data_IF_781982044566
#
_entry.id   IF_781982044566
#
_cell.length_a   1.000
_cell.length_b   1.000
_cell.length_c   1.000
_cell.angle_alpha   90.00
_cell.angle_beta   90.00
_cell.angle_gamma   90.00
#
_symmetry.space_group_name_H-M   'P 1'
#
loop_
_entity.id
_entity.type
_entity.pdbx_description
1 polymer ?
#
# COMPACT_ATOMS: atom_id res chain seq x y z
N UNK A 1 -1.74 2.02 0.96
CA UNK A 1 -1.66 1.50 -0.39
C UNK A 1 -0.34 0.65 0.08
N UNK A 2 -0.29 -0.03 -1.13
CA UNK A 2 0.80 -0.84 -1.46
C UNK A 2 1.41 -0.87 -2.65
N UNK A 3 2.41 -1.38 -3.19
CA UNK A 3 3.02 -1.78 -4.64
C UNK A 3 2.86 -2.73 -4.66
N UNK A 4 1.52 -3.45 -4.36
CA UNK A 4 0.98 -5.01 -4.95
C UNK A 4 -0.51 -4.97 -5.51
N UNK A 5 -0.91 -5.61 -6.15
CA UNK A 5 -2.38 -5.77 -7.27
C UNK A 5 -3.25 -6.06 -6.41
N UNK A 6 -3.08 -6.64 -5.08
CA UNK A 6 -4.03 -7.64 -4.21
C UNK A 6 -3.26 -7.41 -2.73
N UNK A 7 -4.14 -7.79 -2.00
CA UNK A 7 -3.31 -8.44 -0.72
C UNK A 7 -3.18 -9.98 -0.63
N UNK A 8 -2.38 -10.13 0.28
CA UNK A 8 -2.32 -11.84 1.24
C UNK A 8 -2.80 -12.35 1.26
N UNK A 9 -3.69 -12.13 1.83
CA UNK A 9 -4.84 -13.21 2.29
C UNK A 9 -6.13 -11.98 2.91
N UNK A 10 -7.64 -13.03 3.09
CA UNK A 10 -9.03 -12.37 2.81
C UNK A 10 -9.14 -12.42 4.42
N UNK A 11 -8.57 -12.27 5.59
CA UNK A 11 -8.93 -12.70 6.58
C UNK A 11 -7.59 -12.22 7.59
N UNK A 12 -7.95 -11.38 8.66
CA UNK A 12 -6.61 -10.93 9.87
C UNK A 12 -5.79 -12.20 9.95
N UNK A 13 -6.92 -13.35 10.72
CA UNK A 13 -5.97 -14.73 10.71
C UNK A 13 -4.98 -15.58 9.68
N UNK A 14 -5.45 -15.45 8.71
CA UNK A 14 -5.03 -15.64 8.00
C UNK A 14 -3.52 -15.06 7.71
N UNK A 15 -3.80 -13.77 7.61
CA UNK A 15 -2.85 -12.80 7.34
C UNK A 15 -1.63 -12.71 8.74
N UNK A 16 -1.95 -13.15 9.68
CA UNK A 16 -1.04 -14.14 10.86
C UNK A 16 -0.08 -14.80 11.08
N UNK A 17 -1.28 -15.57 10.45
CA UNK A 17 -0.45 -17.37 10.03
C UNK A 17 0.28 -16.93 9.19
N UNK A 18 0.06 -16.49 7.92
CA UNK A 18 1.54 -16.00 6.98
C UNK A 18 2.44 -15.72 7.59
N UNK A 19 2.64 -14.46 8.30
CA UNK A 19 3.46 -13.72 8.79
C UNK A 19 4.10 -14.50 10.21
N UNK A 20 3.39 -15.28 10.63
CA UNK A 20 3.90 -16.14 11.71
C UNK A 20 4.78 -17.16 11.09
N UNK A 21 4.49 -18.08 10.26
CA UNK A 21 5.27 -19.08 9.34
C UNK A 21 5.98 -18.64 8.46
N UNK A 22 6.30 -16.99 7.98
CA UNK A 22 7.24 -16.39 7.46
C UNK A 22 8.57 -16.05 8.01
N UNK A 23 7.98 -15.22 10.05
CA UNK A 23 9.14 -14.81 11.00
C UNK A 23 9.77 -16.15 11.14
N UNK A 24 9.50 -17.18 11.38
CA UNK A 24 9.98 -18.76 11.68
C UNK A 24 11.45 -18.87 10.96
N UNK A 25 11.32 -18.68 9.70
CA UNK A 25 12.42 -19.02 8.66
C UNK A 25 12.44 -20.32 8.07
N UNK A 26 11.40 -21.41 8.62
CA UNK A 26 11.15 -22.91 7.92
C UNK A 26 10.53 -22.65 6.81
N UNK A 27 11.63 -22.92 5.97
CA UNK A 27 10.70 -23.13 4.43
C UNK A 27 9.52 -24.37 4.25
N UNK A 28 9.48 -25.11 5.29
CA UNK A 28 8.66 -26.24 5.04
C UNK A 28 7.53 -26.01 5.27
N UNK A 29 7.34 -25.30 6.44
CA UNK A 29 6.06 -24.39 7.40
C UNK A 29 5.71 -23.29 6.44
N UNK A 30 6.27 -22.61 5.65
CA UNK A 30 6.05 -21.43 4.67
C UNK A 30 5.20 -22.21 3.52
N UNK A 31 5.77 -24.00 2.98
CA UNK A 31 4.90 -24.36 1.90
C UNK A 31 3.74 -24.57 2.14
N UNK A 32 3.52 -25.81 3.79
CA UNK A 32 2.70 -26.42 4.23
C UNK A 32 1.63 -25.34 4.63
N UNK A 33 1.78 -24.05 5.39
CA UNK A 33 0.87 -22.86 5.11
C UNK A 33 0.06 -22.36 3.63
N UNK A 34 1.37 -22.53 2.57
CA UNK A 34 0.41 -22.15 1.39
C UNK A 34 0.04 -23.38 0.77
N UNK A 35 0.43 -24.52 0.94
CA UNK A 35 -0.48 -25.59 0.91
C UNK A 35 -2.00 -25.73 1.34
N UNK A 36 -1.99 -25.11 2.54
CA UNK A 36 -3.13 -25.39 3.40
C UNK A 36 -4.32 -24.04 3.51
N UNK A 37 -3.90 -23.01 2.97
CA UNK A 37 -4.23 -21.78 2.33
C UNK A 37 -4.43 -21.12 0.78
N UNK A 38 -5.18 -22.12 0.37
CA UNK A 38 -4.99 -21.64 -1.31
C UNK A 38 -5.30 -20.30 -1.81
N UNK A 39 -6.41 -19.53 -0.99
CA UNK A 39 -6.49 -17.95 -1.26
C UNK A 39 -4.95 -17.09 -0.85
N UNK A 40 -4.27 -17.33 -0.25
CA UNK A 40 -2.68 -17.20 0.11
C UNK A 40 -2.00 -17.06 -1.05
N UNK A 41 -1.90 -18.61 -1.46
CA UNK A 41 -1.39 -19.00 -2.41
C UNK A 41 -1.43 -18.64 -4.01
N UNK A 42 -2.91 -18.29 -3.93
CA UNK A 42 -3.15 -17.50 -4.93
C UNK A 42 -3.06 -15.90 -5.43
N UNK A 43 -2.98 -15.44 -4.03
CA UNK A 43 -2.45 -13.67 -4.24
C UNK A 43 -1.20 -13.76 -4.20
N UNK A 44 -0.10 -14.29 -3.66
CA UNK A 44 1.22 -14.50 -4.08
C UNK A 44 1.37 -14.91 -5.30
N UNK A 45 0.88 -15.90 -6.14
CA UNK A 45 0.85 -15.90 -8.03
C UNK A 45 0.65 -14.37 -8.32
N UNK A 46 -0.05 -13.72 -7.96
CA UNK A 46 -0.70 -12.84 -8.87
C UNK A 46 0.24 -11.26 -8.38
N UNK A 47 0.73 -11.53 -6.91
CA UNK A 47 1.76 -10.45 -6.30
C UNK A 47 3.09 -10.59 -7.30
N UNK A 48 3.95 -12.23 -7.34
CA UNK A 48 4.88 -12.65 -8.03
C UNK A 48 5.01 -12.13 -9.33
N UNK A 49 3.80 -12.30 -10.13
CA UNK A 49 3.49 -11.86 -11.47
C UNK A 49 3.47 -10.75 -11.76
N UNK A 50 3.35 -9.68 -11.18
CA UNK A 50 3.54 -7.95 -11.16
C UNK A 50 4.73 -7.50 -11.28
N UNK A 51 5.27 -6.13 -12.07
CA UNK A 51 6.31 -5.65 -12.17
C UNK A 51 6.70 -5.45 -11.10
N UNK A 52 8.31 -5.51 -11.35
CA UNK A 52 8.99 -4.91 -10.08
C UNK A 52 9.47 -3.55 -10.23
N UNK A 53 8.87 -2.44 -9.35
CA UNK A 53 9.55 -1.29 -9.56
C UNK A 53 11.08 -1.44 -9.07
N UNK A 54 11.58 -0.29 -10.09
CA UNK A 54 12.91 0.02 -10.69
C UNK A 54 13.10 1.10 -9.06
N UNK A 55 11.67 1.76 -8.45
CA UNK A 55 12.28 2.53 -7.28
C UNK A 55 11.06 3.23 -7.03
N UNK A 56 11.00 3.82 -5.76
CA UNK A 56 9.52 4.03 -5.29
C UNK A 56 8.81 5.00 -6.26
N UNK A 57 9.50 5.91 -7.08
CA UNK A 57 8.65 6.99 -8.10
C UNK A 57 8.44 5.86 -9.16
N UNK A 58 8.96 4.83 -9.84
CA UNK A 58 8.67 4.03 -11.03
C UNK A 58 7.11 3.07 -10.11
N UNK A 59 6.82 3.07 -8.96
CA UNK A 59 5.83 1.90 -8.11
C UNK A 59 4.76 2.56 -8.86
N UNK A 60 3.56 1.29 -9.53
CA UNK A 60 2.52 2.15 -8.83
C UNK A 60 1.49 1.50 -7.37
N UNK A 61 0.96 2.25 -6.85
CA UNK A 61 0.64 1.64 -5.39
C UNK A 61 -0.95 1.89 -5.36
N UNK A 62 -1.72 0.53 -4.98
CA UNK A 62 -3.23 0.04 -5.07
C UNK A 62 -3.81 0.34 -3.24
N UNK A 63 -4.97 0.38 -3.16
CA UNK A 63 -5.55 0.86 -2.13
C UNK A 63 -5.88 -0.56 -1.28
N UNK A 64 -5.64 -1.83 -2.58
CA UNK A 64 -5.93 -3.38 -1.90
C UNK A 64 -7.44 -3.55 -1.81
N UNK A 65 -7.68 -2.99 -0.58
CA UNK A 65 -9.12 -2.87 -0.26
C UNK A 65 -10.45 -2.36 -0.61
N UNK A 66 -11.34 -2.89 -1.16
CA UNK A 66 -12.39 -1.97 -1.65
C UNK A 66 -12.96 -1.10 -0.62
N UNK A 67 -13.42 -0.16 -1.07
CA UNK A 67 -14.27 1.36 -0.32
C UNK A 67 -15.72 1.49 -0.93
N UNK A 68 -16.81 2.46 -0.38
CA UNK A 68 -17.56 2.47 -0.84
C UNK A 68 -17.90 3.99 -0.87
N UNK A 69 -18.28 4.10 -2.35
CA UNK A 69 -18.65 5.81 -2.30
C UNK A 69 -20.02 5.80 -2.08
N UNK A 70 -20.40 6.94 -1.64
CA UNK A 70 -21.67 7.05 -1.20
C UNK A 70 -21.82 8.63 -1.55
N UNK A 71 -22.80 8.49 -2.83
CA UNK A 71 -23.55 10.45 -3.16
C UNK A 71 -24.42 10.50 -2.13
N UNK A 72 -24.72 12.20 -2.53
CA UNK A 72 -25.65 12.80 -1.63
C UNK A 72 -26.89 12.19 -1.44
N UNK A 73 -27.28 11.85 -2.50
CA UNK A 73 -28.48 11.19 -2.76
C UNK A 73 -28.75 9.48 -2.25
N UNK A 74 -27.59 9.24 -1.92
CA UNK A 74 -27.18 7.59 -0.81
C UNK A 74 -26.75 6.36 -1.58
N UNK A 75 -26.44 6.84 -2.75
CA UNK A 75 -26.05 6.08 -3.89
C UNK A 75 -24.69 5.35 -3.51
N UNK A 76 -24.69 3.98 -3.06
CA UNK A 76 -23.53 3.36 -3.04
C UNK A 76 -22.54 2.51 -3.94
N UNK A 77 -21.69 2.56 -4.09
CA UNK A 77 -20.40 2.16 -5.40
C UNK A 77 -19.31 1.83 -4.83
N UNK A 78 -18.88 0.45 -4.86
CA UNK A 78 -18.04 -0.21 -4.54
C UNK A 78 -16.28 0.60 -5.15
N UNK A 79 -16.05 1.00 -4.69
CA UNK A 79 -14.45 1.80 -5.25
C UNK A 79 -13.18 0.83 -4.86
N UNK A 80 -12.26 0.95 -5.89
CA UNK A 80 -10.37 0.92 -5.32
C UNK A 80 -10.03 1.95 -5.85
N UNK A 81 -8.86 2.04 -5.88
CA UNK A 81 -8.00 2.97 -6.55
C UNK A 81 -6.36 2.67 -6.67
N UNK A 82 -5.74 3.52 -7.40
CA UNK A 82 -4.35 3.45 -7.68
C UNK A 82 -3.97 4.68 -8.16
N UNK A 83 -2.49 4.85 -7.14
CA UNK A 83 -1.87 5.86 -7.87
C UNK A 83 -0.66 5.27 -8.83
N UNK A 84 -0.53 5.83 -10.05
CA UNK A 84 0.24 5.12 -11.17
C UNK A 84 1.11 6.48 -11.52
N UNK A 85 2.61 5.98 -11.84
CA UNK A 85 3.67 7.20 -12.02
C UNK A 85 2.86 8.01 -13.49
N UNK A 86 3.24 9.11 -12.90
CA UNK A 86 2.87 10.36 -14.17
C UNK A 86 3.64 10.58 -14.96
N UNK A 87 3.99 9.97 -16.15
CA UNK A 87 4.85 9.21 -16.64
C UNK A 87 5.95 8.67 -16.35
N UNK A 88 6.81 8.60 -17.65
CA UNK A 88 8.56 7.27 -17.69
C UNK A 88 9.23 7.84 -16.24
N UNK A 89 9.44 7.64 -14.80
CA UNK A 89 10.70 8.04 -14.35
C UNK A 89 11.94 7.60 -15.10
N UNK A 90 12.49 8.56 -15.73
CA UNK A 90 13.63 8.26 -16.24
C UNK A 90 14.75 7.92 -15.11
N UNK A 91 15.94 7.20 -15.15
CA UNK A 91 16.98 6.94 -13.98
C UNK A 91 16.85 5.80 -13.28
N UNK A 92 17.17 4.40 -13.99
CA UNK A 92 18.01 3.33 -13.03
C UNK A 92 18.57 3.89 -11.94
N UNK A 93 18.35 3.86 -10.94
CA UNK A 93 19.26 4.17 -9.99
C UNK A 93 20.82 3.62 -9.40
N UNK A 94 21.58 3.66 -9.33
CA UNK A 94 22.56 2.32 -9.15
C UNK A 94 22.42 1.81 -7.46
N UNK A 95 22.05 0.37 -7.48
CA UNK A 95 21.34 -0.27 -6.62
C UNK A 95 22.64 -0.57 -5.26
N UNK A 96 22.95 0.63 -5.24
CA UNK A 96 24.30 0.68 -4.10
C UNK A 96 24.08 0.54 -2.90
N UNK A 97 23.73 -0.32 -1.77
CA UNK A 97 23.70 -0.77 -0.19
C UNK A 97 22.13 -0.52 0.06
N UNK A 98 21.59 -1.16 0.97
CA UNK A 98 20.85 -1.09 1.61
C UNK A 98 19.46 -0.07 1.23
N UNK A 99 19.94 1.37 1.32
CA UNK A 99 18.88 2.39 1.10
C UNK A 99 18.91 3.07 -0.28
N UNK A 100 19.28 2.34 -1.39
CA UNK A 100 19.78 3.06 -2.26
C UNK A 100 17.96 3.68 -3.09
N UNK A 101 17.22 2.84 -2.76
CA UNK A 101 15.60 3.26 -3.09
C UNK A 101 15.15 4.33 -2.85
N UNK A 102 15.41 5.05 -1.59
CA UNK A 102 15.30 6.53 -0.88
C UNK A 102 16.29 7.66 -1.54
N UNK A 103 17.27 7.00 -1.27
CA UNK A 103 18.30 7.99 -2.05
C UNK A 103 18.00 8.28 -3.44
N UNK A 104 17.79 7.44 -4.38
CA UNK A 104 16.94 7.95 -5.66
C UNK A 104 15.84 8.38 -5.31
N UNK A 105 15.26 8.48 -4.54
CA UNK A 105 13.69 8.99 -4.22
C UNK A 105 14.49 10.54 -3.33
N UNK A 106 15.02 10.62 -2.90
CA UNK A 106 15.31 11.94 -2.08
C UNK A 106 16.23 12.82 -3.13
N UNK A 107 16.98 12.30 -3.61
CA UNK A 107 17.82 13.15 -5.35
C UNK A 107 16.81 13.31 -6.15
N UNK A 108 15.58 12.95 -6.52
CA UNK A 108 14.61 13.44 -7.15
C UNK A 108 13.49 14.27 -6.85
N UNK A 109 13.37 14.55 -5.40
CA UNK A 109 12.52 14.95 -4.73
C UNK A 109 13.33 16.53 -4.97
N UNK A 110 14.72 16.49 -4.75
CA UNK A 110 15.19 17.59 -4.94
C UNK A 110 15.78 18.16 -6.38
N UNK A 111 15.57 17.70 -6.96
CA UNK A 111 15.63 18.46 -8.21
C UNK A 111 14.27 18.65 -9.04
N UNK A 112 12.98 18.01 -8.75
CA UNK A 112 11.51 18.61 -9.24
C UNK A 112 10.67 17.83 -7.88
N UNK A 113 9.37 17.76 -8.95
CA UNK A 113 8.40 17.40 -8.29
C UNK A 113 8.16 15.79 -8.71
N UNK A 114 8.11 15.13 -7.91
CA UNK A 114 6.97 13.03 -7.85
C UNK A 114 5.78 13.51 -8.31
N UNK A 115 5.40 12.83 -9.47
CA UNK A 115 3.86 13.13 -9.82
C UNK A 115 3.24 11.89 -9.89
N UNK A 116 2.04 11.36 -9.37
CA UNK A 116 1.41 10.41 -9.81
C UNK A 116 -0.15 10.54 -10.05
N UNK A 117 -0.99 9.75 -11.28
CA UNK A 117 -2.26 9.94 -11.89
C UNK A 117 -2.85 9.06 -10.77
N UNK A 118 -3.89 9.52 -9.73
CA UNK A 118 -5.08 8.95 -9.54
C UNK A 118 -6.03 8.37 -9.76
N UNK A 119 -6.03 7.04 -9.87
CA UNK A 119 -7.16 6.61 -11.01
C UNK A 119 -8.23 5.61 -10.04
N UNK A 120 -9.80 5.41 -10.04
CA UNK A 120 -10.57 4.58 -9.73
C UNK A 120 -10.68 4.29 -10.32
N UNK A 121 -11.03 2.90 -9.76
CA UNK A 121 -11.57 1.44 -10.01
C UNK A 121 -12.79 1.57 -9.84
N UNK A 122 -14.27 1.81 -10.80
CA UNK A 122 -15.70 1.61 -9.99
C UNK A 122 -16.03 0.31 -10.24
N UNK A 123 -16.46 -0.26 -9.35
CA UNK A 123 -16.74 -1.86 -9.07
C UNK A 123 -18.66 -1.96 -9.42
N UNK A 124 -19.21 -3.09 -9.78
CA UNK A 124 -20.04 -4.04 -10.14
C UNK A 124 -20.94 -4.10 -8.59
N UNK A 125 -22.16 -3.45 -8.10
CA UNK A 125 -22.41 -4.05 -6.54
C UNK A 125 -22.78 -5.32 -6.88
N UNK A 126 -22.52 -6.01 -6.13
CA UNK A 126 -23.05 -7.76 -5.90
C UNK A 126 -22.25 -8.70 -6.68
N UNK A 127 -21.44 -7.88 -8.08
CA UNK A 127 -20.39 -8.84 -8.62
C UNK A 127 -19.25 -8.94 -8.24
N UNK A 128 -18.45 -7.77 -7.98
CA UNK A 128 -17.20 -7.79 -7.04
C UNK A 128 -16.88 -7.62 -5.88
N UNK A 129 -16.20 -8.54 -5.30
CA UNK A 129 -15.52 -8.31 -4.23
C UNK A 129 -15.62 -7.49 -3.68
N UNK A 130 -16.19 -6.89 -2.42
CA UNK A 130 -15.86 -5.81 -1.15
C UNK A 130 -15.58 -6.45 -0.08
N UNK A 131 -14.95 -7.78 -0.24
CA UNK A 131 -15.25 -8.51 1.28
C UNK A 131 -13.86 -8.74 1.18
N UNK A 132 -12.72 -9.13 -0.04
CA UNK A 132 -11.83 -9.91 -0.03
C UNK A 132 -10.91 -9.52 -1.14
N UNK A 133 -9.71 -9.17 -0.25
CA UNK A 133 -8.82 -8.33 -0.79
C UNK A 133 -7.57 -8.97 -1.71
N UNK A 134 -7.92 -10.22 -1.56
CA UNK A 134 -6.87 -11.22 -2.27
C UNK A 134 -7.43 -11.36 -3.91
N UNK A 135 -8.65 -11.29 -4.38
CA UNK A 135 -9.26 -11.35 -5.70
C UNK A 135 -9.39 -9.99 -6.29
N UNK A 136 -8.40 -10.05 -7.17
CA UNK A 136 -8.68 -9.08 -8.52
C UNK A 136 -10.18 -8.80 -8.81
N UNK A 137 -10.13 -7.57 -9.35
CA UNK A 137 -11.14 -6.87 -10.13
C UNK A 137 -10.71 -7.44 -11.33
N UNK A 138 -12.27 -7.72 -12.49
CA UNK A 138 -11.72 -7.45 -14.16
C UNK A 138 -11.09 -6.34 -13.93
N UNK A 139 -10.12 -6.64 -15.71
CA UNK A 139 -9.02 -5.54 -15.92
C UNK A 139 -9.81 -4.41 -16.71
N UNK A 140 -11.14 -4.86 -16.91
CA UNK A 140 -12.25 -4.15 -18.27
C UNK A 140 -12.82 -2.75 -16.83
N UNK A 141 -13.19 -3.26 -15.88
CA UNK A 141 -13.82 -2.24 -15.00
C UNK A 141 -13.18 -0.64 -15.61
N UNK A 142 -14.61 0.21 -14.91
CA UNK A 142 -14.16 1.38 -15.41
C UNK A 142 -13.76 1.94 -14.56
N UNK A 143 -12.38 2.88 -15.45
CA UNK A 143 -11.54 3.81 -14.60
C UNK A 143 -11.84 4.84 -14.59
N UNK A 144 -11.69 6.09 -13.84
CA UNK A 144 -11.48 7.39 -14.04
C UNK A 144 -10.50 7.99 -13.40
N UNK A 145 -10.13 9.08 -14.08
CA UNK A 145 -8.93 9.68 -13.42
C UNK A 145 -9.33 11.23 -12.71
N UNK A 146 -9.07 10.77 -11.83
CA UNK A 146 -9.61 12.11 -10.38
C UNK A 146 -8.41 12.82 -10.19
N UNK A 147 -7.09 12.96 -10.81
CA UNK A 147 -6.25 14.31 -10.71
C UNK A 147 -5.11 13.40 -10.76
N UNK A 148 -4.09 14.65 -10.13
CA UNK A 148 -2.70 14.10 -10.07
C UNK A 148 -2.16 14.49 -8.35
N UNK A 149 -1.36 13.39 -7.63
CA UNK A 149 -0.53 13.54 -6.49
C UNK A 149 0.54 14.05 -7.05
N UNK A 150 0.81 15.32 -6.28
CA UNK A 150 2.28 15.58 -6.65
C UNK A 150 2.88 15.88 -5.04
N UNK A 151 3.95 15.24 -4.96
CA UNK A 151 4.96 15.03 -4.13
C UNK A 151 6.30 16.69 -4.69
N UNK A 152 6.03 17.43 -3.95
CA UNK A 152 6.43 18.56 -4.41
C UNK A 152 7.72 18.92 -3.61
N UNK A 153 8.35 18.50 -2.18
CA UNK A 153 9.19 18.28 -1.48
C UNK A 153 9.62 17.38 -0.73
N UNK A 154 11.04 17.20 -0.26
CA UNK A 154 11.36 16.27 1.12
C UNK A 154 11.35 17.93 2.43
N UNK A 155 11.03 17.09 3.42
CA UNK A 155 10.82 17.60 4.38
C UNK A 155 12.34 17.38 5.23
N UNK A 156 13.25 17.92 6.13
CA UNK A 156 14.44 17.57 6.96
C UNK A 156 13.44 16.61 7.76
N UNK A 157 15.13 15.22 8.30
CA UNK A 157 14.31 14.16 9.00
C UNK A 157 13.77 14.40 10.64
N UNK A 158 14.53 16.02 10.88
CA UNK A 158 14.43 16.53 11.98
C UNK A 158 13.15 17.44 12.31
N UNK A 159 12.46 17.81 11.10
CA UNK A 159 10.59 18.21 10.90
C UNK A 159 9.72 17.46 10.78
N UNK A 160 10.39 16.24 10.47
CA UNK A 160 9.58 15.08 10.34
C UNK A 160 8.92 14.52 11.32
N UNK A 161 7.88 14.82 12.03
CA UNK A 161 7.01 13.60 13.16
C UNK A 161 6.20 12.26 12.27
N UNK A 162 7.07 12.01 11.41
CA UNK A 162 6.55 10.56 10.87
C UNK A 162 6.74 9.46 11.29
N UNK A 163 7.14 9.41 12.82
CA UNK A 163 7.47 8.33 13.31
C UNK A 163 6.12 8.67 14.58
N UNK A 164 5.64 9.98 14.57
CA UNK A 164 4.31 10.31 15.59
C UNK A 164 3.49 10.72 14.41
N UNK A 165 3.19 10.27 13.42
CA UNK A 165 2.11 10.36 12.29
C UNK A 165 1.56 8.33 11.75
N UNK A 166 0.15 8.57 12.05
CA UNK A 166 -0.52 7.32 12.00
C UNK A 166 -1.29 6.89 10.62
N UNK A 167 -1.22 6.84 9.96
CA UNK A 167 -1.72 6.43 8.67
C UNK A 167 -2.73 5.34 8.88
N UNK A 168 -3.99 5.89 9.67
CA UNK A 168 -4.80 5.01 9.78
C UNK A 168 -6.09 4.55 8.35
N UNK A 169 -6.25 3.42 7.74
CA UNK A 169 -6.98 3.93 6.71
C UNK A 169 -8.57 4.18 6.52
N UNK A 170 -8.86 4.04 7.71
CA UNK A 170 -10.70 3.78 8.28
C UNK A 170 -10.97 4.91 8.80
N UNK A 171 -9.91 6.87 8.48
CA UNK A 171 -10.13 7.91 8.68
C UNK A 171 -10.39 8.70 7.07
N UNK A 172 -11.78 8.54 7.48
CA UNK A 172 -12.37 8.74 5.66
C UNK A 172 -12.80 9.80 5.97
N UNK A 173 -13.04 10.93 4.47
CA UNK A 173 -13.67 11.84 4.08
C UNK A 173 -15.35 11.90 3.98
N UNK A 174 -15.91 12.38 4.29
CA UNK A 174 -17.56 12.49 4.06
C UNK A 174 -17.78 11.82 2.64
N UNK A 175 -18.25 11.13 2.12
CA UNK A 175 -18.78 10.03 1.13
C UNK A 175 -18.07 8.84 0.89
N UNK A 176 -17.03 8.52 1.68
CA UNK A 176 -16.30 7.66 1.72
C UNK A 176 -15.90 6.37 2.74
N UNK A 177 -17.32 5.36 2.47
CA UNK A 177 -17.07 4.01 3.62
C UNK A 177 -16.30 2.96 3.72
N UNK A 178 -16.05 2.43 4.91
CA UNK A 178 -15.46 1.07 4.33
C UNK A 178 -16.66 -0.01 3.92
N UNK A 179 -16.19 -0.71 3.03
CA UNK A 179 -16.21 -2.12 3.06
C UNK A 179 -16.57 -3.11 4.09
N UNK A 180 -17.10 -4.31 3.73
CA UNK A 180 -17.35 -5.41 4.37
C UNK A 180 -16.00 -6.61 4.76
N UNK A 181 -14.99 -5.60 4.01
CA UNK A 181 -14.02 -6.06 4.44
C UNK A 181 -12.92 -6.48 5.66
N UNK A 182 -12.83 -7.96 6.29
CA UNK A 182 -12.29 -8.25 7.53
C UNK A 182 -10.59 -7.38 7.67
N UNK A 183 -10.12 -7.39 6.55
CA UNK A 183 -8.49 -7.02 6.83
C UNK A 183 -8.87 -5.65 7.05
N UNK A 184 -9.76 -4.69 5.99
CA UNK A 184 -9.69 -3.37 6.33
C UNK A 184 -10.16 -2.90 7.58
N UNK A 185 -11.22 -3.64 7.91
CA UNK A 185 -11.54 -3.14 9.14
C UNK A 185 -11.32 -3.47 10.95
N UNK A 186 -10.12 -4.59 10.82
CA UNK A 186 -8.88 -4.91 11.50
C UNK A 186 -8.00 -3.50 11.79
N UNK A 187 -7.19 -3.30 10.36
CA UNK A 187 -6.15 -2.36 10.49
C UNK A 187 -5.94 -1.18 11.28
N UNK A 188 -7.44 -0.34 11.38
CA UNK A 188 -7.25 0.91 12.61
C UNK A 188 -6.60 0.02 14.11
N UNK A 189 -7.20 -0.92 14.52
CA UNK A 189 -6.75 -0.93 16.20
C UNK A 189 -5.36 -1.57 15.88
N UNK A 190 -5.05 -2.19 14.91
CA UNK A 190 -3.18 -2.80 14.32
C UNK A 190 -2.97 -1.65 14.38
N UNK A 191 -3.13 -0.80 13.72
CA UNK A 191 -2.36 0.57 13.44
C UNK A 191 -2.35 2.09 14.85
N UNK A 192 -3.05 1.59 15.36
CA UNK A 192 -3.19 2.33 16.59
C UNK A 192 -2.64 1.59 18.05
N UNK A 193 -2.59 0.40 18.24
CA UNK A 193 -1.59 -0.85 18.59
C UNK A 193 0.13 -0.46 18.60
N UNK A 194 0.59 -0.20 17.05
CA UNK A 194 1.38 -0.31 16.29
C UNK A 194 2.11 1.06 17.14
N UNK A 195 1.19 2.32 16.68
CA UNK A 195 1.84 3.64 16.98
C UNK A 195 1.68 3.99 18.56
N UNK A 196 0.69 2.96 19.35
CA UNK A 196 0.99 3.41 20.86
C UNK A 196 2.01 2.73 21.62
N UNK A 197 2.85 1.80 20.47
CA UNK A 197 4.16 1.14 21.03
C UNK A 197 5.10 1.74 20.62
N UNK A 198 5.32 2.46 19.46
CA UNK A 198 6.38 3.42 18.25
C UNK A 198 6.69 4.63 19.25
N UNK A 199 5.70 5.02 19.60
CA UNK A 199 5.43 6.61 20.19
C UNK A 199 5.89 6.74 21.56
N UNK A 200 6.22 5.30 22.51
CA UNK A 200 6.56 5.11 23.18
C UNK A 200 8.65 4.78 23.40
N UNK A 201 9.15 4.89 21.93
CA UNK A 201 10.16 4.41 22.33
C UNK A 201 11.46 5.87 21.70
N UNK A 202 12.29 5.82 22.75
CA UNK A 202 13.15 6.85 22.37
C UNK A 202 13.83 6.87 21.24
N UNK A 203 14.25 7.67 20.47
CA UNK A 203 14.66 7.75 18.92
C UNK A 203 16.03 6.93 19.37
N UNK A 204 16.26 6.46 18.01
CA UNK A 204 17.88 5.76 17.67
C UNK A 204 18.16 7.29 17.27
N UNK A 205 20.03 7.43 17.83
CA UNK A 205 20.68 8.50 17.15
C UNK A 205 20.45 9.11 15.45
N UNK A 206 20.42 9.97 14.94
CA UNK A 206 19.90 10.31 13.36
C UNK A 206 21.01 10.14 12.91
N UNK A 207 20.97 8.60 12.08
CA UNK A 207 22.14 8.57 10.99
C UNK A 207 21.82 9.78 10.42
N UNK A 208 22.17 11.12 10.05
CA UNK A 208 22.18 11.96 9.20
C UNK A 208 22.77 11.29 7.43
N UNK A 209 21.28 11.14 6.60
CA UNK A 209 21.54 10.63 5.30
C UNK A 209 21.48 12.07 4.63
N UNK A 210 22.91 11.97 3.59
CA UNK A 210 23.20 12.52 2.93
C UNK A 210 24.01 14.10 3.35
N UNK A 211 24.85 14.13 4.43
CA UNK A 211 25.70 15.50 4.39
C UNK A 211 26.95 14.85 4.13
N UNK A 212 27.70 13.99 3.55
CA UNK A 212 28.77 13.86 2.95
C UNK A 212 28.77 13.68 1.34
N UNK A 213 28.02 14.32 0.64
CA UNK A 213 28.03 14.32 -0.87
C UNK A 213 27.34 15.28 -1.00
#
# INVERSE_FOLDING_TARGET
MAAAPVFMAPTPEMFFGLLSARLSGDKDRVAAFMRDNPPAAAAQKLIEAGPKASSFAAASYSSLNTFIFVTKNGVRTPVRWRVVPDGNPTGTAAKDGPNWMFEALAQRVRFGELRYRLLLQIGVPGQDPTNDPTLPWPPDRRQIDAGTLVLGHAIPREQEHIRDTNFDPTVLPTGIELSDDPILAARAAIYAESFRRRARETPAPVEQFGQDM
#
